data_IF_745082402705
#
_entry.id   IF_745082402705
#
_cell.length_a   1.000
_cell.length_b   1.000
_cell.length_c   1.000
_cell.angle_alpha   90.00
_cell.angle_beta   90.00
_cell.angle_gamma   90.00
#
_symmetry.space_group_name_H-M   'P 1'
#
loop_
_entity.id
_entity.type
_entity.pdbx_description
1 polymer ?
#
# COMPACT_ATOMS: atom_id res chain seq x y z
N UNK A 1 -16.50 -64.60 -13.97
CA UNK A 1 -17.30 -63.43 -14.04
C UNK A 1 -17.16 -63.00 -15.49
N UNK A 2 -17.67 -62.74 -16.38
CA UNK A 2 -17.31 -62.08 -17.94
C UNK A 2 -16.15 -61.14 -18.05
N UNK A 3 -14.79 -61.36 -18.65
CA UNK A 3 -13.69 -59.99 -18.75
C UNK A 3 -14.66 -58.61 -19.30
N UNK A 4 -15.75 -58.98 -19.66
CA UNK A 4 -16.33 -57.46 -20.02
C UNK A 4 -17.53 -56.99 -19.04
N UNK A 5 -17.73 -57.99 -17.92
CA UNK A 5 -18.44 -57.41 -16.90
C UNK A 5 -17.41 -56.57 -15.75
N UNK A 6 -16.52 -57.42 -15.66
CA UNK A 6 -14.92 -56.67 -15.22
C UNK A 6 -15.31 -55.18 -15.27
N UNK A 7 -14.86 -55.17 -16.75
CA UNK A 7 -14.53 -53.82 -17.21
C UNK A 7 -15.39 -53.07 -16.98
N UNK A 8 -16.41 -53.24 -17.32
CA UNK A 8 -17.70 -52.79 -16.87
C UNK A 8 -18.15 -52.18 -15.50
N UNK A 9 -17.53 -52.55 -14.38
CA UNK A 9 -17.56 -52.20 -13.55
C UNK A 9 -16.54 -51.67 -12.81
N UNK A 10 -15.57 -51.51 -13.29
CA UNK A 10 -14.33 -50.72 -13.28
C UNK A 10 -14.87 -49.25 -13.68
N UNK A 11 -15.17 -49.31 -14.84
CA UNK A 11 -15.42 -47.99 -15.29
C UNK A 11 -16.78 -47.47 -14.60
N UNK A 12 -17.25 -47.85 -14.28
CA UNK A 12 -18.72 -47.09 -13.26
C UNK A 12 -18.02 -46.46 -11.77
N UNK A 13 -17.24 -47.60 -11.26
CA UNK A 13 -16.48 -47.01 -10.19
C UNK A 13 -15.31 -45.32 -10.66
N UNK A 14 -14.66 -45.96 -11.18
CA UNK A 14 -13.93 -44.56 -11.99
C UNK A 14 -14.41 -43.51 -11.80
N UNK A 15 -15.28 -43.75 -12.52
CA UNK A 15 -16.71 -42.40 -12.88
C UNK A 15 -17.46 -42.00 -11.68
N UNK A 16 -18.01 -42.45 -10.83
CA UNK A 16 -18.07 -42.46 -9.37
C UNK A 16 -17.39 -41.99 -8.51
N UNK A 17 -15.88 -41.49 -8.74
CA UNK A 17 -14.80 -41.18 -7.62
C UNK A 17 -14.43 -39.81 -8.56
N UNK A 18 -14.62 -39.98 -9.85
CA UNK A 18 -14.09 -38.11 -10.83
C UNK A 18 -15.19 -37.56 -10.26
N UNK A 19 -16.54 -37.98 -10.25
CA UNK A 19 -17.53 -37.15 -9.73
C UNK A 19 -17.35 -36.39 -8.35
N UNK A 20 -17.28 -37.29 -7.74
CA UNK A 20 -17.18 -36.98 -6.02
C UNK A 20 -16.03 -35.75 -6.02
N UNK A 21 -14.70 -35.89 -6.99
CA UNK A 21 -13.48 -34.55 -6.53
C UNK A 21 -14.29 -33.59 -7.11
N UNK A 22 -15.18 -33.13 -7.79
CA UNK A 22 -15.57 -31.82 -8.60
C UNK A 22 -16.10 -31.09 -7.41
N UNK A 23 -17.27 -31.84 -6.39
CA UNK A 23 -17.98 -31.31 -5.57
C UNK A 23 -17.13 -30.58 -4.23
N UNK A 24 -16.21 -31.45 -4.09
CA UNK A 24 -14.97 -30.84 -3.26
C UNK A 24 -13.99 -30.19 -3.99
N UNK A 25 -14.00 -29.94 -5.32
CA UNK A 25 -12.85 -29.32 -5.87
C UNK A 25 -13.95 -27.71 -5.59
N UNK A 26 -15.14 -27.55 -6.11
CA UNK A 26 -15.67 -25.90 -5.86
C UNK A 26 -16.06 -25.50 -4.52
N UNK A 27 -15.67 -26.56 -3.38
CA UNK A 27 -15.83 -25.75 -2.24
C UNK A 27 -14.13 -25.39 -1.87
N UNK A 28 -13.52 -26.03 -2.50
CA UNK A 28 -11.12 -25.72 -1.97
C UNK A 28 -11.70 -24.55 -2.91
N UNK A 29 -11.83 -24.25 -4.22
CA UNK A 29 -11.87 -23.32 -5.03
C UNK A 29 -12.84 -21.58 -4.86
N UNK A 30 -13.85 -22.06 -3.80
CA UNK A 30 -14.21 -20.79 -3.33
C UNK A 30 -14.91 -20.01 -4.07
N UNK A 31 -15.85 -21.55 -4.83
CA UNK A 31 -17.30 -21.26 -5.62
C UNK A 31 -18.55 -21.12 -4.68
N UNK A 32 -18.22 -21.56 -3.57
CA UNK A 32 -19.57 -21.62 -2.27
C UNK A 32 -18.85 -21.23 -1.15
N UNK A 33 -19.71 -19.91 -1.48
CA UNK A 33 -19.57 -19.21 -0.34
C UNK A 33 -19.71 -19.05 1.00
N UNK A 34 -18.69 -19.43 1.33
CA UNK A 34 -18.93 -20.05 3.56
C UNK A 34 -19.36 -18.76 3.96
N UNK A 35 -20.55 -17.65 4.20
CA UNK A 35 -20.47 -16.80 4.51
C UNK A 35 -19.87 -16.72 6.17
N UNK A 36 -19.31 -16.11 6.53
CA UNK A 36 -18.18 -15.78 8.27
C UNK A 36 -19.83 -15.62 8.71
N UNK A 37 -20.25 -16.31 10.07
CA UNK A 37 -20.93 -16.50 10.77
C UNK A 37 -21.06 -15.36 11.20
N UNK A 38 -21.80 -13.88 10.93
CA UNK A 38 -22.30 -12.55 10.98
C UNK A 38 -22.68 -12.40 12.61
N UNK A 39 -23.34 -13.67 13.89
CA UNK A 39 -23.09 -13.90 14.94
C UNK A 39 -21.96 -14.08 15.91
N UNK A 40 -20.65 -14.70 14.89
CA UNK A 40 -19.68 -14.93 15.69
C UNK A 40 -18.60 -13.69 15.88
N UNK A 41 -19.05 -13.43 17.55
CA UNK A 41 -18.60 -11.97 18.18
C UNK A 41 -16.79 -12.86 18.37
N UNK A 42 -15.82 -12.48 17.81
CA UNK A 42 -14.28 -12.49 17.80
C UNK A 42 -14.00 -11.33 19.30
N UNK A 43 -14.06 -11.62 20.26
CA UNK A 43 -13.49 -11.13 21.33
C UNK A 43 -12.64 -10.86 21.46
N UNK A 44 -12.02 -9.06 21.11
CA UNK A 44 -11.16 -8.38 21.33
C UNK A 44 -10.58 -8.41 22.46
N UNK A 45 -9.34 -8.80 22.24
CA UNK A 45 -8.48 -8.55 23.49
C UNK A 45 -8.72 -6.89 24.42
N UNK A 46 -8.71 -7.56 25.89
CA UNK A 46 -9.26 -6.13 26.57
C UNK A 46 -8.36 -4.74 26.36
N UNK A 47 -8.95 -3.97 25.75
CA UNK A 47 -7.90 -2.75 26.09
C UNK A 47 -7.51 -1.82 27.79
N UNK A 48 -6.17 -2.22 27.68
CA UNK A 48 -5.83 -2.35 28.60
C UNK A 48 -4.86 -0.88 28.31
N UNK A 49 -5.66 0.52 29.20
CA UNK A 49 -4.80 1.72 28.70
C UNK A 49 -3.50 1.56 29.88
N UNK A 50 -2.49 1.68 29.45
CA UNK A 50 -1.00 1.61 29.77
C UNK A 50 -1.11 2.23 30.79
N UNK A 51 -0.69 2.79 32.09
CA UNK A 51 -0.07 3.24 33.06
C UNK A 51 0.93 3.71 32.43
N UNK A 52 1.09 5.21 31.88
CA UNK A 52 2.30 5.85 31.72
C UNK A 52 2.09 6.85 30.75
N UNK A 53 1.41 8.36 30.83
CA UNK A 53 1.08 8.96 30.11
C UNK A 53 1.93 10.28 30.15
N UNK A 54 3.23 10.03 30.46
CA UNK A 54 4.07 10.79 30.97
C UNK A 54 5.25 10.68 30.24
N UNK A 55 5.41 9.77 29.19
CA UNK A 55 6.78 9.84 28.18
C UNK A 55 6.33 11.14 27.60
N UNK A 56 7.24 11.78 27.37
CA UNK A 56 7.65 12.79 26.37
C UNK A 56 7.85 12.77 25.01
N UNK A 57 6.69 12.86 24.11
CA UNK A 57 6.24 12.84 22.80
C UNK A 57 8.03 12.58 22.00
N UNK A 58 8.24 11.25 21.77
CA UNK A 58 9.56 11.35 21.02
C UNK A 58 9.55 12.12 19.98
N UNK A 59 11.30 12.72 19.68
CA UNK A 59 11.38 14.22 19.28
C UNK A 59 11.12 13.70 17.61
N UNK A 60 11.03 14.58 17.03
CA UNK A 60 10.44 14.46 15.11
C UNK A 60 11.39 13.61 14.91
N UNK A 61 11.40 12.44 14.27
CA UNK A 61 12.26 11.89 13.57
C UNK A 61 12.94 10.72 14.39
N UNK A 62 12.85 10.39 15.78
CA UNK A 62 12.73 9.71 16.41
C UNK A 62 12.17 7.67 16.16
N UNK A 63 12.50 6.95 16.08
CA UNK A 63 12.29 5.43 16.21
C UNK A 63 10.78 5.19 16.56
N UNK A 64 9.83 5.61 16.74
CA UNK A 64 8.50 4.90 16.88
C UNK A 64 8.76 3.27 17.49
N UNK A 65 8.19 3.04 18.67
CA UNK A 65 8.22 1.79 18.61
C UNK A 65 7.24 1.02 17.86
N UNK A 66 6.14 1.51 17.27
CA UNK A 66 4.98 1.28 16.33
C UNK A 66 5.72 1.13 15.00
N UNK A 67 6.51 1.59 14.69
CA UNK A 67 7.23 1.29 13.45
C UNK A 67 8.28 0.40 13.70
N UNK A 68 8.53 -0.13 14.64
CA UNK A 68 9.55 -1.37 14.54
C UNK A 68 8.75 -2.78 15.09
N UNK A 69 7.47 -3.02 15.14
CA UNK A 69 6.71 -4.02 14.86
C UNK A 69 6.26 -3.73 13.71
N UNK A 70 6.02 -2.84 12.86
CA UNK A 70 5.57 -3.23 10.81
C UNK A 70 7.13 -3.67 10.42
N UNK A 71 7.84 -3.47 10.73
CA UNK A 71 9.18 -3.67 10.33
C UNK A 71 9.82 -4.89 10.31
N UNK A 72 9.15 -5.49 11.52
CA UNK A 72 9.75 -7.09 12.32
C UNK A 72 9.02 -7.91 11.08
N UNK A 73 7.57 -7.57 11.13
CA UNK A 73 6.55 -8.47 10.87
C UNK A 73 6.75 -8.68 9.36
N UNK A 74 7.17 -7.42 8.45
CA UNK A 74 7.63 -7.38 7.09
C UNK A 74 8.75 -7.80 6.66
N UNK A 75 9.85 -8.06 7.72
CA UNK A 75 11.29 -8.60 7.46
C UNK A 75 10.66 -10.08 7.33
N UNK A 76 9.80 -10.15 8.45
CA UNK A 76 9.53 -11.86 8.49
C UNK A 76 8.80 -12.67 7.47
N UNK A 77 8.01 -12.16 6.97
CA UNK A 77 7.48 -11.75 5.76
C UNK A 77 8.10 -12.02 4.26
N UNK A 78 9.35 -11.32 4.24
CA UNK A 78 10.09 -11.27 3.14
C UNK A 78 11.65 -12.12 3.28
N UNK A 79 11.96 -12.60 4.42
CA UNK A 79 12.96 -12.88 4.53
C UNK A 79 12.93 -14.22 5.01
N UNK A 80 11.55 -14.49 6.03
CA UNK A 80 11.09 -15.74 6.39
C UNK A 80 12.13 -15.29 8.20
N UNK A 81 11.71 -17.05 8.95
CA UNK A 81 12.47 -16.85 10.48
C UNK A 81 13.97 -16.81 10.43
N UNK A 82 14.52 -15.34 11.02
CA UNK A 82 15.81 -15.35 11.63
C UNK A 82 16.90 -16.58 12.13
N UNK A 83 17.13 -18.02 11.34
CA UNK A 83 17.83 -18.68 12.09
C UNK A 83 19.07 -18.22 13.05
N UNK A 84 18.77 -19.06 14.53
CA UNK A 84 20.18 -18.11 15.04
C UNK A 84 20.97 -19.08 15.11
N UNK A 85 21.49 -19.90 13.80
CA UNK A 85 22.55 -20.84 14.17
C UNK A 85 23.75 -20.09 13.44
N UNK A 86 24.67 -20.22 14.07
CA UNK A 86 26.08 -19.24 13.74
C UNK A 86 26.23 -19.83 12.66
N UNK A 87 26.64 -19.22 11.87
CA UNK A 87 27.46 -19.08 10.35
C UNK A 87 28.57 -20.09 10.51
N UNK A 88 28.96 -21.14 9.41
CA UNK A 88 30.07 -21.84 9.50
C UNK A 88 31.09 -20.50 9.09
N UNK A 89 32.40 -21.40 8.97
CA UNK A 89 33.77 -20.89 8.44
C UNK A 89 33.74 -20.37 7.15
N UNK A 90 32.91 -21.24 6.33
CA UNK A 90 32.90 -20.67 4.92
C UNK A 90 31.63 -19.87 4.62
N UNK A 91 30.49 -19.81 5.17
CA UNK A 91 29.82 -18.75 5.53
C UNK A 91 30.01 -17.27 5.28
N UNK A 92 31.15 -17.46 6.83
CA UNK A 92 31.63 -16.04 7.08
C UNK A 92 33.44 -15.83 5.72
N UNK A 93 33.21 -16.68 5.20
CA UNK A 93 34.18 -16.00 4.25
C UNK A 93 33.79 -15.36 3.36
N UNK A 94 32.39 -16.62 2.75
CA UNK A 94 32.04 -15.68 1.49
C UNK A 94 31.08 -14.58 2.02
N UNK A 95 30.74 -14.05 3.17
CA UNK A 95 30.50 -13.15 4.02
C UNK A 95 30.99 -11.87 3.79
N UNK A 96 32.25 -12.24 3.71
CA UNK A 96 33.83 -11.20 4.18
C UNK A 96 33.96 -10.92 2.58
N UNK A 97 33.63 -11.70 1.43
CA UNK A 97 33.93 -11.41 -0.02
C UNK A 97 32.68 -10.90 -0.11
N UNK A 98 31.42 -11.18 0.20
CA UNK A 98 30.14 -9.81 -0.36
C UNK A 98 30.30 -8.78 0.18
N UNK A 99 31.29 -8.47 1.62
CA UNK A 99 31.05 -7.05 1.85
C UNK A 99 30.24 -6.66 3.45
N UNK A 100 29.22 -7.82 3.50
CA UNK A 100 28.42 -8.00 4.88
C UNK A 100 28.90 -7.40 5.96
N UNK A 101 30.26 -7.62 6.44
CA UNK A 101 30.67 -7.02 7.80
C UNK A 101 30.49 -5.28 7.30
N UNK A 102 31.05 -4.71 6.07
CA UNK A 102 31.07 -3.34 6.03
C UNK A 102 29.90 -2.60 5.85
N UNK A 103 29.10 -3.39 5.64
CA UNK A 103 26.98 -2.87 5.35
C UNK A 103 26.91 -1.88 6.82
N UNK A 104 26.77 -0.72 6.36
CA UNK A 104 25.85 -0.10 7.45
C UNK A 104 24.45 -0.37 7.85
N UNK A 105 24.22 -0.51 8.96
CA UNK A 105 22.95 -1.35 9.10
C UNK A 105 22.13 -0.06 9.20
N UNK A 106 22.35 0.74 9.52
CA UNK A 106 21.36 2.09 9.46
C UNK A 106 20.99 2.70 8.55
N UNK A 107 21.83 2.02 7.57
CA UNK A 107 21.86 2.99 6.04
C UNK A 107 20.26 3.33 5.50
N UNK A 108 19.17 2.24 6.04
CA UNK A 108 17.43 2.56 5.69
C UNK A 108 17.00 3.96 6.65
N UNK A 109 17.93 4.25 7.76
CA UNK A 109 17.39 5.37 8.53
C UNK A 109 18.15 6.38 7.90
N UNK A 110 19.09 6.55 7.86
CA UNK A 110 19.74 7.50 6.80
C UNK A 110 19.72 7.86 5.39
N UNK A 111 18.96 6.94 4.47
CA UNK A 111 18.33 7.48 3.13
C UNK A 111 17.08 7.66 3.40
N UNK A 112 16.02 7.46 4.70
CA UNK A 112 14.63 8.03 5.27
C UNK A 112 15.13 9.26 5.72
N UNK A 113 15.68 9.57 6.65
CA UNK A 113 16.22 10.59 7.07
C UNK A 113 16.39 12.01 5.81
N UNK A 114 17.34 11.39 4.80
CA UNK A 114 17.81 12.06 3.36
C UNK A 114 16.27 12.41 2.30
N UNK A 115 16.01 11.74 2.10
CA UNK A 115 14.32 11.75 1.97
C UNK A 115 13.17 12.58 2.37
N UNK A 116 13.49 12.67 3.43
CA UNK A 116 12.08 13.27 4.31
C UNK A 116 12.76 14.64 4.16
N UNK A 117 13.82 15.55 4.19
CA UNK A 117 14.38 16.55 3.57
C UNK A 117 14.30 17.47 2.18
N UNK A 118 14.35 16.26 1.55
CA UNK A 118 13.42 16.45 0.09
C UNK A 118 11.95 16.47 -0.07
N UNK A 119 11.09 17.85 -0.16
CA UNK A 119 10.43 17.60 0.35
C UNK A 119 9.75 17.89 -1.37
N UNK A 120 9.36 16.66 -1.64
CA UNK A 120 8.61 16.27 -3.18
C UNK A 120 8.16 17.65 -3.83
N UNK A 121 8.66 17.89 -4.62
CA UNK A 121 7.70 18.80 -5.70
C UNK A 121 6.52 18.52 -5.97
N UNK A 122 5.68 19.50 -5.66
CA UNK A 122 4.53 19.11 -6.13
C UNK A 122 4.25 19.16 -7.47
N UNK A 123 3.44 17.62 -7.88
CA UNK A 123 3.50 17.14 -9.44
C UNK A 123 2.55 18.09 -10.26
N UNK A 124 2.37 18.46 -11.26
CA UNK A 124 1.82 19.31 -12.13
C UNK A 124 0.24 18.77 -11.56
N UNK A 125 -0.01 17.34 -11.64
CA UNK A 125 -1.11 16.87 -11.58
C UNK A 125 -1.65 17.23 -10.10
N UNK A 126 -0.90 17.43 -9.06
CA UNK A 126 -1.03 17.92 -7.21
C UNK A 126 -1.60 19.53 -7.49
N UNK A 127 -1.14 20.17 -8.45
CA UNK A 127 -1.19 21.42 -8.76
C UNK A 127 -2.73 21.78 -8.94
N UNK A 128 -3.28 20.54 -10.16
CA UNK A 128 -4.38 20.54 -10.84
C UNK A 128 -5.36 20.23 -9.85
N UNK A 129 -5.22 18.89 -9.39
CA UNK A 129 -6.13 18.45 -8.22
C UNK A 129 -6.51 18.59 -7.42
N UNK A 130 -5.55 19.83 -6.61
CA UNK A 130 -6.13 20.82 -5.74
C UNK A 130 -5.32 19.86 -4.43
N UNK A 131 -4.56 20.63 -3.77
CA UNK A 131 -4.56 20.43 -2.66
C UNK A 131 -5.09 20.08 -1.84
N UNK A 132 -5.57 19.06 -1.03
CA UNK A 132 -6.93 18.75 -0.01
C UNK A 132 -6.72 19.80 1.28
N UNK A 133 -6.08 20.77 1.28
CA UNK A 133 -5.74 21.71 2.17
C UNK A 133 -7.27 22.43 2.22
N UNK A 134 -7.56 22.47 3.44
CA UNK A 134 -8.98 23.13 3.76
C UNK A 134 -9.10 24.63 3.52
N UNK A 135 -9.86 25.27 2.60
CA UNK A 135 -9.90 26.13 2.13
C UNK A 135 -10.56 27.08 2.86
N UNK A 136 -9.92 28.14 3.86
CA UNK A 136 -10.49 29.10 4.18
C UNK A 136 -11.79 29.78 3.99
N UNK A 137 -13.03 29.65 4.09
CA UNK A 137 -14.39 30.11 3.40
C UNK A 137 -14.28 31.52 3.17
N UNK A 138 -13.79 32.10 3.88
CA UNK A 138 -13.70 33.85 3.93
C UNK A 138 -12.78 34.50 2.69
N UNK A 139 -11.86 33.68 2.71
CA UNK A 139 -11.03 34.08 1.81
C UNK A 139 -11.64 33.68 0.01
N UNK A 140 -12.33 32.43 0.28
CA UNK A 140 -12.42 31.80 -0.75
C UNK A 140 -13.81 32.98 -1.03
N UNK A 141 -15.15 33.15 -0.28
CA UNK A 141 -16.11 34.40 -0.22
C UNK A 141 -15.58 35.16 -1.48
N UNK A 142 -14.28 36.22 -0.19
CA UNK A 142 -14.02 37.23 -0.65
C UNK A 142 -13.46 37.28 -2.48
N UNK A 143 -12.51 36.60 -2.53
CA UNK A 143 -12.18 35.88 -4.58
C UNK A 143 -13.24 35.95 -4.97
N UNK A 144 -14.61 35.09 -4.99
CA UNK A 144 -15.45 35.07 -5.58
C UNK A 144 -16.78 36.29 -5.74
N UNK A 145 -16.37 37.14 -4.64
CA UNK A 145 -17.51 38.61 -5.00
C UNK A 145 -16.49 39.13 -5.96
N UNK A 146 -15.02 39.09 -5.85
CA UNK A 146 -14.33 40.52 -6.44
C UNK A 146 -14.35 39.71 -8.43
N UNK A 147 -14.21 38.34 -8.04
CA UNK A 147 -14.62 37.53 -9.54
C UNK A 147 -15.82 38.22 -9.99
N UNK A 148 -16.96 38.39 -9.38
CA UNK A 148 -18.46 38.69 -9.66
C UNK A 148 -18.83 39.82 -9.96
N UNK A 149 -18.02 40.96 -8.61
CA UNK A 149 -17.62 42.36 -8.87
C UNK A 149 -17.25 42.84 -10.83
N UNK A 150 -16.51 42.19 -11.15
CA UNK A 150 -15.11 42.51 -11.76
C UNK A 150 -15.87 41.80 -13.78
N UNK A 151 -16.50 40.83 -13.68
CA UNK A 151 -17.07 39.67 -14.53
C UNK A 151 -18.96 40.39 -14.73
N UNK A 152 -19.40 40.81 -13.34
CA UNK A 152 -20.48 41.26 -13.60
C UNK A 152 -22.18 40.14 -13.11
N UNK A 153 -20.90 38.83 -13.22
CA UNK A 153 -21.65 37.45 -13.12
C UNK A 153 -22.47 37.03 -14.52
N UNK A 154 -21.58 37.38 -15.52
CA UNK A 154 -21.80 36.88 -16.86
C UNK A 154 -20.48 36.30 -17.51
N UNK A 155 -21.00 35.11 -18.22
CA UNK A 155 -20.05 34.46 -19.07
C UNK A 155 -19.28 35.18 -19.52
N UNK A 156 -17.48 35.32 -19.28
CA UNK A 156 -16.52 35.65 -19.89
C UNK A 156 -15.75 35.38 -21.16
N UNK A 157 -16.30 35.48 -22.37
CA UNK A 157 -15.40 35.00 -22.97
C UNK A 157 -13.92 35.74 -23.91
N UNK A 158 -12.71 35.46 -23.72
CA UNK A 158 -11.79 35.65 -23.51
C UNK A 158 -11.12 35.28 -24.87
N UNK A 159 -11.74 36.09 -25.58
CA UNK A 159 -11.03 36.31 -27.51
C UNK A 159 -9.80 36.92 -26.98
N UNK A 160 -9.00 36.55 -28.02
CA UNK A 160 -7.69 37.02 -28.36
C UNK A 160 -7.99 37.52 -29.17
N UNK A 161 -7.58 39.42 -29.51
CA UNK A 161 -7.71 40.03 -30.40
C UNK A 161 -6.38 39.75 -31.59
N UNK A 162 -7.20 39.46 -32.73
CA UNK A 162 -5.99 38.93 -33.41
C UNK A 162 -5.20 40.11 -33.92
N UNK A 163 -4.40 39.32 -33.60
CA UNK A 163 -3.29 40.69 -34.33
C UNK A 163 -2.78 40.64 -35.13
N UNK A 164 -3.12 42.06 -35.87
CA UNK A 164 -2.60 42.40 -36.98
C UNK A 164 -1.12 42.30 -37.21
N UNK A 165 -0.71 41.32 -38.41
CA UNK A 165 0.29 41.76 -38.62
C UNK A 165 1.12 42.74 -39.00
N UNK A 166 1.93 43.54 -38.15
CA UNK A 166 3.02 44.59 -38.16
C UNK A 166 3.75 44.38 -38.95
N UNK A 167 3.30 44.80 -40.26
CA UNK A 167 3.96 44.95 -41.48
C UNK A 167 5.43 45.56 -41.01
N UNK A 168 6.78 45.01 -41.41
CA UNK A 168 8.29 45.85 -40.73
C UNK A 168 8.02 46.71 -42.40
N UNK A 169 8.43 47.85 -42.11
CA UNK A 169 8.77 49.18 -43.06
C UNK A 169 7.71 49.75 -43.95
N UNK A 170 6.90 50.60 -43.27
CA UNK A 170 6.91 52.07 -43.69
C UNK A 170 6.43 52.81 -42.54
#
# INVERSE_FOLDING_TARGET
MSMRKILGLSALIGFGVAMSGCASASKALGLKQSAPNEFNILTKAPLVVPPEYNLRPPRAGESSYENNYTQKAAREALVGEIDSAEPSQGEMYLMGKAGAPRANPEIRVEIDGQNSVERKTTSFSEAILGANAPLDPEAEAKRLNAINAATGGGQVEITRKPGSAKLPGL
#
